data_IF_359814397983
#
_entry.id   IF_359814397983
#
_cell.length_a   1.000
_cell.length_b   1.000
_cell.length_c   1.000
_cell.angle_alpha   90.00
_cell.angle_beta   90.00
_cell.angle_gamma   90.00
#
_symmetry.space_group_name_H-M   'P 1'
#
loop_
_entity.id
_entity.type
_entity.pdbx_description
1 polymer ?
#
# COMPACT_ATOMS: atom_id res chain seq x y z
N UNK A 1 27.77 -24.41 -21.45
CA UNK A 1 28.39 -23.30 -20.72
C UNK A 1 29.66 -24.59 -19.88
N UNK A 2 28.81 -25.77 -19.67
CA UNK A 2 29.42 -26.69 -19.44
C UNK A 2 30.79 -27.23 -20.32
N UNK A 3 30.31 -27.38 -21.38
CA UNK A 3 30.96 -27.85 -22.39
C UNK A 3 31.94 -27.09 -22.88
N UNK A 4 32.16 -25.91 -23.02
CA UNK A 4 32.88 -24.92 -23.34
C UNK A 4 33.25 -23.77 -22.23
N UNK A 5 33.86 -24.02 -21.20
CA UNK A 5 33.88 -23.12 -20.09
C UNK A 5 35.14 -21.73 -20.42
N UNK A 6 35.97 -22.13 -21.35
CA UNK A 6 36.97 -21.34 -21.66
C UNK A 6 36.35 -20.45 -23.24
N UNK A 7 34.81 -20.27 -23.22
CA UNK A 7 34.59 -19.53 -24.27
C UNK A 7 34.90 -18.19 -23.98
N UNK A 8 35.83 -17.68 -24.83
CA UNK A 8 35.70 -15.76 -24.54
C UNK A 8 34.41 -15.13 -23.96
N UNK A 9 32.85 -15.04 -24.70
CA UNK A 9 31.59 -14.80 -24.59
C UNK A 9 31.00 -15.99 -23.30
N UNK A 10 31.38 -16.85 -22.69
CA UNK A 10 30.80 -17.66 -21.60
C UNK A 10 30.32 -17.09 -20.66
N UNK A 11 30.61 -15.37 -20.16
CA UNK A 11 29.98 -14.64 -18.99
C UNK A 11 29.02 -14.16 -19.29
N UNK A 12 28.66 -13.55 -21.02
CA UNK A 12 27.28 -13.27 -21.97
C UNK A 12 26.55 -14.13 -21.47
N UNK A 13 26.70 -15.42 -21.83
CA UNK A 13 25.21 -16.55 -21.55
C UNK A 13 25.38 -16.61 -20.24
N UNK A 14 26.38 -16.48 -19.11
CA UNK A 14 25.73 -16.50 -17.92
C UNK A 14 24.92 -15.61 -17.38
N UNK A 15 25.40 -14.82 -17.63
CA UNK A 15 24.35 -13.57 -17.30
C UNK A 15 23.06 -13.38 -17.76
N UNK A 16 23.14 -13.79 -19.26
CA UNK A 16 21.70 -13.77 -19.56
C UNK A 16 20.85 -15.34 -19.24
N UNK A 17 21.16 -16.09 -19.05
CA UNK A 17 21.00 -17.53 -17.79
C UNK A 17 20.83 -17.03 -16.94
N UNK A 18 21.44 -15.91 -16.06
CA UNK A 18 20.95 -15.61 -14.50
C UNK A 18 19.82 -14.65 -14.79
N UNK A 19 19.95 -13.99 -15.47
CA UNK A 19 18.49 -12.63 -15.91
C UNK A 19 17.03 -13.87 -16.44
N UNK A 20 17.24 -14.58 -16.89
CA UNK A 20 16.29 -15.65 -17.11
C UNK A 20 15.88 -16.62 -16.20
N UNK A 21 16.40 -16.70 -15.01
CA UNK A 21 16.47 -17.42 -14.22
C UNK A 21 16.12 -16.44 -12.77
N UNK A 22 16.15 -15.60 -12.99
CA UNK A 22 15.94 -14.11 -11.73
C UNK A 22 14.23 -14.73 -11.57
N UNK A 23 13.95 -14.22 -10.38
CA UNK A 23 12.61 -14.23 -10.38
C UNK A 23 12.07 -13.30 -10.33
N UNK A 24 10.62 -12.94 -11.40
CA UNK A 24 9.81 -11.40 -11.24
C UNK A 24 8.81 -11.11 -10.69
N UNK A 25 8.73 -10.45 -9.64
CA UNK A 25 6.65 -9.86 -9.30
C UNK A 25 6.52 -8.91 -9.35
N UNK A 26 5.41 -8.85 -9.68
CA UNK A 26 4.24 -7.19 -9.82
C UNK A 26 3.21 -7.93 -9.28
N UNK A 27 2.70 -6.96 -7.84
CA UNK A 27 1.89 -7.11 -7.52
C UNK A 27 1.13 -5.49 -7.32
N UNK A 28 -0.71 -5.96 -7.57
CA UNK A 28 -1.08 -5.07 -7.38
C UNK A 28 -2.29 -5.07 -6.09
N UNK A 29 -2.85 -4.46 -5.19
CA UNK A 29 -3.48 -4.54 -4.16
C UNK A 29 -4.06 -3.41 -3.95
N UNK A 30 -5.19 -3.66 -3.14
CA UNK A 30 -6.17 -2.26 -2.58
C UNK A 30 -5.12 -2.24 -1.38
N UNK A 31 -5.51 -0.32 -1.57
CA UNK A 31 -4.50 0.18 -0.40
C UNK A 31 -5.55 0.53 0.77
N UNK A 32 -6.94 0.30 0.81
CA UNK A 32 -7.89 -0.03 1.52
C UNK A 32 -8.57 -1.09 1.66
N UNK A 33 -8.55 -1.86 3.00
CA UNK A 33 -9.46 -2.87 3.23
C UNK A 33 -10.89 -3.09 4.12
N UNK A 34 -12.14 -2.86 3.77
CA UNK A 34 -12.86 -2.97 4.79
C UNK A 34 -13.11 -4.15 5.62
N UNK A 35 -13.21 -3.60 7.37
CA UNK A 35 -12.75 -5.18 7.95
C UNK A 35 -13.72 -5.96 8.18
N UNK A 36 -13.17 -7.05 8.00
CA UNK A 36 -13.84 -8.55 7.75
C UNK A 36 -13.90 -8.95 6.43
N UNK A 37 -12.80 -8.43 5.35
CA UNK A 37 -13.16 -8.66 4.09
C UNK A 37 -11.49 -9.31 4.00
N UNK A 38 -11.38 -9.38 2.71
CA UNK A 38 -10.10 -9.98 2.21
C UNK A 38 -9.06 -8.61 1.48
N UNK A 39 -7.45 -9.04 1.88
CA UNK A 39 -6.67 -8.34 1.40
C UNK A 39 -6.68 -8.80 0.33
N UNK A 40 -6.91 -8.19 -1.39
CA UNK A 40 -6.68 -8.98 -2.56
C UNK A 40 -5.14 -8.72 -3.01
N UNK A 41 -4.65 -9.35 -3.44
CA UNK A 41 -3.22 -9.40 -3.97
C UNK A 41 -2.83 -10.01 -5.65
N UNK A 42 -3.06 -9.49 -6.64
CA UNK A 42 -3.07 -9.70 -7.89
C UNK A 42 -2.00 -9.43 -8.30
N UNK A 43 -1.05 -10.84 -8.46
CA UNK A 43 -0.05 -11.06 -9.29
C UNK A 43 0.63 -11.18 -10.41
N UNK A 44 1.69 -10.95 -10.85
CA UNK A 44 2.21 -11.19 -12.14
C UNK A 44 3.40 -11.97 -12.16
N UNK A 45 3.67 -12.97 -12.06
CA UNK A 45 5.25 -13.54 -11.42
C UNK A 45 6.12 -14.33 -12.46
N UNK A 46 6.94 -14.78 -12.66
CA UNK A 46 8.10 -15.33 -13.42
C UNK A 46 9.08 -16.14 -12.48
N UNK A 47 9.34 -17.57 -12.45
CA UNK A 47 10.29 -18.74 -11.85
C UNK A 47 9.76 -18.23 -10.06
N UNK A 48 9.11 -18.23 -9.80
CA UNK A 48 8.40 -18.03 -8.37
C UNK A 48 7.47 -19.42 -8.05
N UNK A 49 8.07 -20.27 -7.64
CA UNK A 49 7.62 -21.68 -7.28
C UNK A 49 6.70 -21.46 -6.16
N UNK A 50 7.11 -20.54 -4.74
CA UNK A 50 6.60 -20.01 -3.46
C UNK A 50 6.36 -18.87 -3.45
N UNK A 51 5.84 -18.10 -2.39
CA UNK A 51 5.92 -16.44 -2.06
C UNK A 51 5.87 -16.84 -0.72
N UNK A 52 5.97 -15.80 0.42
CA UNK A 52 5.67 -15.84 1.64
C UNK A 52 5.21 -14.35 1.73
N UNK A 53 4.09 -14.32 2.59
CA UNK A 53 3.51 -13.22 2.34
C UNK A 53 3.52 -13.16 4.07
N UNK A 54 4.10 -11.67 5.01
CA UNK A 54 3.80 -11.60 5.99
C UNK A 54 3.47 -10.11 6.28
N UNK A 55 2.47 -10.18 7.31
CA UNK A 55 1.85 -9.12 7.18
C UNK A 55 2.25 -8.73 9.19
N UNK A 56 2.78 -6.75 8.91
CA UNK A 56 3.04 -6.45 9.87
C UNK A 56 1.74 -5.36 10.20
N UNK A 57 2.11 -4.97 11.25
CA UNK A 57 1.20 -4.00 12.11
C UNK A 57 2.02 -2.60 11.85
N UNK A 58 1.57 -1.69 11.43
CA UNK A 58 2.73 -0.61 10.74
C UNK A 58 2.69 -0.06 12.33
N UNK A 59 3.79 0.76 12.68
CA UNK A 59 4.09 1.80 13.22
C UNK A 59 4.47 3.08 13.42
N UNK A 60 3.85 3.45 12.07
CA UNK A 60 4.32 4.47 11.36
C UNK A 60 2.91 5.81 11.84
N UNK A 61 3.07 6.48 12.12
CA UNK A 61 2.04 8.19 12.22
C UNK A 61 1.89 7.85 10.65
N UNK A 62 0.54 7.94 10.36
CA UNK A 62 -0.08 8.76 9.54
C UNK A 62 0.87 10.41 8.62
N UNK A 63 1.39 10.66 9.74
CA UNK A 63 2.11 12.35 9.36
C UNK A 63 3.63 11.79 8.82
N UNK A 64 3.60 10.65 9.45
CA UNK A 64 5.11 10.69 9.07
C UNK A 64 5.50 9.64 8.02
N UNK A 65 4.40 8.67 7.48
CA UNK A 65 4.19 8.04 6.12
C UNK A 65 5.24 8.20 4.85
N UNK A 66 5.69 9.70 4.69
CA UNK A 66 6.01 10.51 3.45
C UNK A 66 7.37 10.08 4.01
N UNK A 67 7.88 10.68 5.47
CA UNK A 67 9.33 11.38 5.71
C UNK A 67 10.17 9.69 5.46
N UNK A 68 9.89 8.68 5.09
CA UNK A 68 10.31 7.04 5.06
C UNK A 68 10.19 6.52 4.04
N UNK A 69 9.92 6.70 3.29
CA UNK A 69 10.19 6.26 1.76
C UNK A 69 11.98 5.72 1.64
N UNK A 70 12.82 6.62 2.24
CA UNK A 70 14.32 6.05 1.81
C UNK A 70 14.92 5.58 3.00
N UNK A 71 14.14 5.37 4.32
CA UNK A 71 14.83 5.05 5.52
C UNK A 71 14.00 3.93 6.01
N UNK A 72 15.23 2.71 5.99
CA UNK A 72 14.93 1.27 6.61
C UNK A 72 13.89 1.31 6.89
N UNK A 73 12.87 0.23 5.98
CA UNK A 73 10.99 0.47 6.09
C UNK A 73 11.23 -0.78 7.69
N UNK A 74 12.54 -1.69 7.96
CA UNK A 74 12.26 -2.37 8.57
C UNK A 74 12.16 -2.26 10.00
N UNK A 75 12.70 -0.90 10.39
CA UNK A 75 12.41 -0.49 11.10
C UNK A 75 11.14 0.18 12.16
N UNK A 76 10.31 0.24 10.68
CA UNK A 76 8.54 0.80 11.17
C UNK A 76 7.81 -0.26 11.26
N UNK A 77 7.95 -1.47 11.16
CA UNK A 77 7.44 -2.41 11.46
C UNK A 77 7.19 -2.99 12.93
N UNK A 78 5.82 -3.30 13.27
CA UNK A 78 5.19 -3.71 14.51
C UNK A 78 5.26 -4.74 14.72
N UNK A 79 4.25 -5.95 15.65
CA UNK A 79 3.98 -7.38 15.43
C UNK A 79 3.52 -7.63 14.19
N UNK A 80 4.29 -9.10 13.77
CA UNK A 80 3.54 -10.02 12.81
C UNK A 80 2.60 -10.22 13.25
N UNK A 81 1.48 -9.83 12.37
CA UNK A 81 0.25 -10.43 12.57
C UNK A 81 -0.22 -11.35 11.78
N UNK A 82 0.70 -11.93 10.63
CA UNK A 82 -0.18 -13.03 10.04
C UNK A 82 1.36 -13.08 8.98
N UNK A 83 1.12 -14.64 8.78
CA UNK A 83 1.85 -14.98 8.14
C UNK A 83 1.52 -16.90 7.02
N UNK A 84 1.65 -16.35 6.19
CA UNK A 84 1.53 -16.95 5.00
C UNK A 84 1.92 -17.75 3.45
N UNK A 85 2.12 -19.12 3.34
CA UNK A 85 3.36 -19.40 2.40
C UNK A 85 2.43 -19.79 1.31
N UNK A 86 2.40 -19.64 0.04
CA UNK A 86 1.36 -20.09 -1.35
C UNK A 86 2.38 -20.81 -1.92
N UNK A 87 2.02 -21.77 -2.58
CA UNK A 87 2.28 -22.45 -3.71
C UNK A 87 1.85 -21.78 -4.80
N UNK A 88 2.33 -21.44 -5.87
CA UNK A 88 2.60 -21.25 -7.05
C UNK A 88 2.60 -21.87 -8.33
N UNK A 89 2.65 -23.11 -8.52
CA UNK A 89 2.06 -24.81 -9.35
C UNK A 89 3.01 -23.99 -10.12
N UNK A 90 3.96 -23.24 -10.66
CA UNK A 90 4.74 -23.33 -11.85
C UNK A 90 6.24 -22.74 -11.18
N UNK A 91 6.92 -23.84 -11.29
CA UNK A 91 8.49 -23.57 -10.80
C UNK A 91 9.38 -23.44 -11.72
N UNK A 92 8.86 -24.15 -12.97
CA UNK A 92 10.46 -23.86 -14.07
C UNK A 92 9.45 -23.28 -15.67
N UNK A 93 8.55 -22.43 -15.55
CA UNK A 93 8.01 -21.59 -16.54
C UNK A 93 8.89 -20.53 -16.82
N UNK A 94 9.21 -20.02 -18.22
CA UNK A 94 10.36 -19.37 -18.45
C UNK A 94 8.85 -18.09 -19.07
N UNK A 95 7.45 -18.64 -18.65
CA UNK A 95 6.07 -17.93 -19.14
C UNK A 95 5.59 -16.79 -17.96
N UNK A 96 4.93 -15.58 -18.11
CA UNK A 96 4.46 -15.18 -16.85
C UNK A 96 3.34 -15.88 -16.28
N UNK A 97 2.80 -16.17 -15.40
CA UNK A 97 1.93 -16.22 -14.72
C UNK A 97 1.33 -15.78 -14.12
N UNK A 98 -0.11 -15.79 -13.78
CA UNK A 98 -1.03 -14.72 -12.51
C UNK A 98 -1.89 -15.70 -11.87
N UNK A 99 -2.01 -14.84 -10.86
CA UNK A 99 -2.88 -15.87 -9.87
C UNK A 99 -3.15 -14.61 -8.88
N UNK A 100 -4.14 -14.83 -8.04
CA UNK A 100 -4.89 -13.58 -6.96
C UNK A 100 -5.07 -14.50 -5.90
N UNK A 101 -4.29 -13.87 -4.86
CA UNK A 101 -4.26 -13.76 -3.42
C UNK A 101 -5.17 -12.83 -2.80
N UNK A 102 -6.15 -13.96 -1.54
CA UNK A 102 -6.88 -13.16 -0.54
C UNK A 102 -6.30 -13.82 0.56
N UNK A 103 -6.26 -12.56 1.63
CA UNK A 103 -5.71 -12.38 2.98
C UNK A 103 -6.85 -12.18 3.99
N UNK A 104 -7.60 -13.04 4.90
CA UNK A 104 -8.45 -12.29 5.45
C UNK A 104 -8.20 -10.94 6.51
N UNK A 105 -8.87 -10.33 6.77
CA UNK A 105 -8.71 -9.27 7.50
C UNK A 105 -9.48 -8.60 8.36
N UNK A 106 -9.46 -8.37 9.70
CA UNK A 106 -10.78 -8.08 10.37
C UNK A 106 -9.95 -6.62 11.40
N UNK A 107 -9.19 -6.38 11.55
CA UNK A 107 -8.94 -5.45 12.89
C UNK A 107 -8.72 -4.49 12.17
N UNK A 108 -9.51 -3.16 12.82
CA UNK A 108 -8.69 -1.87 11.93
C UNK A 108 -7.40 -1.53 12.31
N UNK A 109 -6.90 -1.23 11.23
CA UNK A 109 -5.50 -0.68 11.42
C UNK A 109 -4.52 -0.49 10.29
N UNK A 110 -3.19 0.19 10.00
CA UNK A 110 -2.74 0.45 9.44
C UNK A 110 -1.63 -0.82 8.86
N UNK A 111 -1.28 -1.23 8.12
CA UNK A 111 -0.46 -2.84 7.77
C UNK A 111 0.26 -2.26 6.84
N UNK A 112 1.80 -3.31 6.88
CA UNK A 112 2.20 -3.67 5.63
C UNK A 112 2.34 -4.65 5.51
N UNK A 113 2.31 -5.21 4.21
CA UNK A 113 2.43 -6.74 3.96
C UNK A 113 4.04 -6.49 2.93
N UNK A 114 4.72 -7.95 3.24
CA UNK A 114 6.05 -8.24 3.10
C UNK A 114 5.87 -9.90 2.23
N UNK A 115 6.03 -9.41 1.05
CA UNK A 115 6.19 -10.74 0.40
C UNK A 115 7.50 -11.31 -0.16
N UNK A 116 8.28 -12.61 -0.05
CA UNK A 116 9.62 -13.35 0.05
C UNK A 116 9.41 -14.35 -0.71
N UNK A 117 10.40 -14.62 -1.65
CA UNK A 117 10.46 -15.75 -2.70
C UNK A 117 11.50 -16.35 -1.78
N UNK A 118 11.07 -17.54 -1.38
CA UNK A 118 12.54 -18.08 -0.30
C UNK A 118 13.07 -18.79 -1.72
N UNK A 119 14.43 -18.99 -0.99
CA UNK A 119 16.17 -18.73 -1.33
C UNK A 119 16.47 -18.15 -2.73
N UNK A 120 15.75 -16.77 -2.39
CA UNK A 120 16.04 -15.65 -3.59
C UNK A 120 15.77 -14.40 -2.80
N UNK A 121 16.38 -13.46 -3.29
CA UNK A 121 17.17 -11.87 -2.96
C UNK A 121 15.44 -11.18 -3.55
N UNK A 122 14.62 -11.43 -3.45
CA UNK A 122 13.61 -11.19 -4.00
C UNK A 122 12.57 -10.79 -2.80
N UNK A 123 12.38 -9.17 -2.46
CA UNK A 123 11.39 -9.04 -1.36
C UNK A 123 10.32 -7.78 -2.05
N UNK A 124 9.13 -7.69 -2.29
CA UNK A 124 8.42 -6.56 -2.51
C UNK A 124 7.67 -6.31 -0.96
N UNK A 125 7.61 -4.57 -1.21
CA UNK A 125 6.23 -4.50 0.47
C UNK A 125 5.20 -3.36 0.03
N UNK A 126 4.31 -3.56 0.56
CA UNK A 126 3.45 -2.16 0.25
C UNK A 126 2.45 -1.97 1.30
N UNK A 127 1.99 -1.18 1.53
CA UNK A 127 1.32 -0.84 3.00
C UNK A 127 -0.23 -0.82 2.40
N UNK A 128 -1.28 -0.93 3.33
CA UNK A 128 -2.98 -0.76 3.45
C UNK A 128 -3.48 -0.43 4.84
N UNK A 129 -4.35 -0.12 4.62
CA UNK A 129 -5.54 0.49 5.96
C UNK A 129 -6.70 -0.69 5.79
N UNK A 130 -6.57 -1.41 6.82
CA UNK A 130 -8.37 -1.94 7.27
C UNK A 130 -8.64 -0.47 7.81
N UNK A 131 -9.84 -0.36 7.18
CA UNK A 131 -10.76 0.88 7.25
C UNK A 131 -11.95 0.83 6.91
N UNK A 132 -13.06 1.60 7.99
CA UNK A 132 -14.40 2.12 6.89
C UNK A 132 -14.62 2.51 6.12
N UNK A 133 -13.65 3.98 6.17
CA UNK A 133 -14.02 5.12 6.02
C UNK A 133 -12.90 5.41 4.54
N UNK A 134 -14.05 5.99 3.55
CA UNK A 134 -13.65 5.99 1.92
C UNK A 134 -13.62 7.31 1.76
N UNK A 135 -12.73 8.87 1.45
CA UNK A 135 -13.06 9.49 0.97
C UNK A 135 -12.83 10.03 -0.29
N UNK A 136 -13.40 10.78 -0.91
CA UNK A 136 -13.91 11.34 -2.68
C UNK A 136 -13.46 13.10 -2.24
N UNK A 137 -12.38 13.59 -3.10
CA UNK A 137 -12.43 15.30 -3.43
C UNK A 137 -13.22 15.51 -4.47
N UNK A 138 -13.65 16.79 -4.08
CA UNK A 138 -13.96 17.63 -5.71
C UNK A 138 -12.87 19.05 -5.20
N UNK A 139 -12.40 19.07 -5.97
CA UNK A 139 -11.63 20.60 -6.12
C UNK A 139 -12.77 21.28 -7.37
N UNK A 140 -13.50 22.37 -6.73
CA UNK A 140 -13.99 23.44 -7.48
C UNK A 140 -13.65 24.62 -6.63
N UNK A 141 -13.13 25.36 -8.28
CA UNK A 141 -12.82 27.33 -7.83
C UNK A 141 -12.30 27.79 -6.52
N UNK A 142 -12.97 27.44 -5.39
CA UNK A 142 -12.57 28.44 -4.23
C UNK A 142 -12.45 27.68 -3.22
N UNK A 143 -13.26 26.42 -2.48
CA UNK A 143 -13.50 25.36 -1.83
C UNK A 143 -13.13 24.05 -2.20
N UNK A 144 -12.49 23.37 -2.08
CA UNK A 144 -12.35 21.88 -1.79
C UNK A 144 -13.23 20.91 -0.83
N UNK A 145 -13.94 20.52 -1.51
CA UNK A 145 -14.99 19.34 -0.74
C UNK A 145 -14.43 18.25 -0.60
N UNK A 146 -14.46 17.07 0.40
CA UNK A 146 -14.57 16.04 0.74
C UNK A 146 -15.40 15.53 1.44
N UNK A 147 -15.97 14.40 0.29
CA UNK A 147 -16.69 13.74 0.45
C UNK A 147 -16.16 12.57 1.72
N UNK A 148 -16.84 11.93 2.82
CA UNK A 148 -16.77 10.85 3.33
C UNK A 148 -17.92 9.93 3.43
N UNK A 149 -17.83 8.62 2.97
CA UNK A 149 -18.52 7.56 2.75
C UNK A 149 -17.85 6.25 3.74
N UNK A 150 -18.66 5.42 4.19
CA UNK A 150 -18.77 3.97 4.76
C UNK A 150 -18.18 3.03 3.20
N UNK A 151 -17.51 3.10 3.15
CA UNK A 151 -16.28 2.12 2.25
C UNK A 151 -17.27 0.95 1.49
N UNK A 152 -17.85 0.50 2.49
CA UNK A 152 -18.47 -1.01 1.70
C UNK A 152 -20.18 -0.01 1.28
N UNK A 153 -20.57 0.63 1.92
CA UNK A 153 -22.22 0.71 1.57
C UNK A 153 -22.03 2.09 0.72
N UNK A 154 -21.28 2.73 0.95
CA UNK A 154 -21.09 4.24 0.16
C UNK A 154 -22.19 5.06 0.48
N UNK A 155 -22.26 5.10 1.83
CA UNK A 155 -23.45 5.72 2.49
C UNK A 155 -22.42 7.08 3.59
N UNK A 156 -23.11 8.18 3.11
CA UNK A 156 -22.39 9.30 3.76
C UNK A 156 -22.15 9.17 5.73
N UNK A 157 -21.42 9.80 6.01
CA UNK A 157 -20.76 9.62 7.01
C UNK A 157 -21.20 11.18 7.62
N UNK A 158 -21.89 11.20 8.88
CA UNK A 158 -21.95 12.35 9.53
C UNK A 158 -20.75 12.75 10.56
N UNK A 159 -20.41 14.01 11.03
CA UNK A 159 -19.46 14.23 11.91
C UNK A 159 -18.34 13.48 11.77
N UNK A 160 -17.44 12.87 11.04
CA UNK A 160 -16.02 12.31 10.17
C UNK A 160 -15.16 13.96 10.59
N UNK A 161 -14.20 13.42 11.31
CA UNK A 161 -13.13 14.69 11.29
C UNK A 161 -12.21 14.51 10.38
N UNK A 162 -12.50 15.47 9.22
CA UNK A 162 -11.14 15.36 7.99
C UNK A 162 -10.25 16.20 8.36
N UNK A 163 -8.88 15.61 8.68
CA UNK A 163 -7.48 16.10 9.05
C UNK A 163 -7.19 16.61 7.89
N UNK A 164 -6.65 18.35 7.29
CA UNK A 164 -5.83 18.49 6.06
C UNK A 164 -4.72 18.81 6.71
N UNK A 165 -3.74 18.80 5.52
CA UNK A 165 -2.69 18.68 5.76
C UNK A 165 -1.82 19.48 4.02
N UNK A 166 -0.78 19.85 4.18
CA UNK A 166 0.54 20.87 3.57
C UNK A 166 1.65 19.79 3.64
N UNK A 167 2.24 19.69 2.15
CA UNK A 167 3.79 19.51 2.38
C UNK A 167 4.71 20.43 2.45
N UNK A 168 5.68 20.09 3.89
CA UNK A 168 6.76 21.20 3.82
C UNK A 168 7.92 20.87 2.74
N UNK A 169 8.13 21.70 1.46
CA UNK A 169 8.78 21.97 0.65
C UNK A 169 9.92 21.37 0.59
N UNK A 170 10.81 22.29 1.99
CA UNK A 170 11.91 21.96 1.98
C UNK A 170 12.66 20.84 2.82
N UNK A 171 11.49 19.80 3.28
CA UNK A 171 12.11 18.72 3.86
C UNK A 171 10.80 17.79 3.74
N UNK A 172 9.87 17.55 2.61
CA UNK A 172 9.18 16.74 2.46
C UNK A 172 7.79 16.15 3.19
N UNK A 173 7.92 16.93 4.84
CA UNK A 173 7.42 16.08 5.65
C UNK A 173 5.93 17.41 5.11
N UNK A 174 4.56 15.97 5.68
CA UNK A 174 3.70 16.78 5.86
C UNK A 174 3.30 17.69 7.16
N UNK A 175 3.00 18.25 7.07
CA UNK A 175 2.17 19.40 8.28
C UNK A 175 0.63 19.33 8.25
N UNK A 176 -0.02 19.35 9.27
CA UNK A 176 -1.40 19.37 9.68
C UNK A 176 -1.64 20.92 9.91
N UNK A 177 -2.49 20.93 9.17
CA UNK A 177 -3.03 22.44 8.67
C UNK A 177 -4.64 23.00 9.54
N UNK A 178 -5.01 21.95 10.05
CA UNK A 178 -6.17 21.92 10.62
C UNK A 178 -7.35 20.48 10.60
N UNK A 179 -8.42 20.61 11.06
CA UNK A 179 -9.52 19.66 10.58
C UNK A 179 -10.79 20.22 10.51
N UNK A 180 -11.66 19.56 9.51
CA UNK A 180 -13.01 19.99 9.25
C UNK A 180 -14.29 18.70 9.88
N UNK A 181 -15.31 19.23 10.82
CA UNK A 181 -16.38 17.74 10.20
C UNK A 181 -17.17 18.01 9.29
N UNK A 182 -17.76 16.51 8.84
CA UNK A 182 -18.43 16.32 7.81
C UNK A 182 -19.91 16.46 8.24
N UNK A 183 -20.89 17.23 7.87
CA UNK A 183 -22.04 17.28 8.07
C UNK A 183 -23.01 15.90 7.26
N UNK A 184 -24.15 16.52 7.42
CA UNK A 184 -25.25 14.83 7.53
C UNK A 184 -25.32 14.38 5.89
N UNK A 185 -24.79 15.10 4.88
CA UNK A 185 -24.30 14.77 3.37
C UNK A 185 -23.20 13.86 3.74
N UNK A 186 -22.61 13.73 4.92
CA UNK A 186 -21.03 13.21 4.87
C UNK A 186 -19.90 14.30 4.04
N UNK A 187 -20.26 15.40 4.08
CA UNK A 187 -19.58 16.73 3.28
C UNK A 187 -18.63 17.26 4.48
N UNK A 188 -17.59 17.86 4.09
CA UNK A 188 -16.80 18.81 4.47
C UNK A 188 -16.10 20.22 3.45
N UNK A 189 -16.27 20.98 4.14
CA UNK A 189 -15.97 22.27 3.08
C UNK A 189 -14.37 22.38 3.86
N UNK A 190 -13.58 22.74 2.87
CA UNK A 190 -12.32 22.91 3.38
C UNK A 190 -12.10 24.61 2.92
N UNK A 191 -11.04 25.13 4.03
CA UNK A 191 -10.42 26.70 4.00
C UNK A 191 -10.41 26.84 2.79
N UNK A 192 -10.60 27.64 1.53
CA UNK A 192 -10.19 28.21 0.60
C UNK A 192 -8.55 28.90 0.45
N UNK A 193 -8.69 29.49 1.42
CA UNK A 193 -7.44 30.49 1.59
C UNK A 193 -6.06 29.35 2.14
N UNK A 194 -5.97 28.36 2.27
CA UNK A 194 -5.15 27.35 2.73
C UNK A 194 -4.49 26.37 1.24
N UNK A 195 -3.00 26.33 0.85
CA UNK A 195 -3.09 25.31 0.50
C UNK A 195 -2.92 23.56 0.78
N UNK A 196 -3.82 23.11 0.82
CA UNK A 196 -4.30 21.94 1.12
C UNK A 196 -3.70 20.98 -0.42
N UNK A 197 -2.94 19.88 0.09
CA UNK A 197 -2.51 18.99 -0.43
C UNK A 197 -2.83 17.78 -0.13
N UNK A 198 -3.15 17.40 0.88
CA UNK A 198 -3.61 16.07 1.59
C UNK A 198 -4.66 16.06 2.53
N UNK A 199 -5.68 15.24 2.81
CA UNK A 199 -6.76 14.92 3.75
C UNK A 199 -6.67 13.45 3.94
N UNK A 200 -7.35 13.66 5.56
CA UNK A 200 -7.30 12.30 6.58
C UNK A 200 -8.33 11.66 6.65
N UNK A 201 -9.50 11.18 6.59
CA UNK A 201 -10.78 10.97 7.19
C UNK A 201 -10.52 10.24 8.30
N UNK A 202 -11.13 10.75 9.79
CA UNK A 202 -11.30 9.93 10.82
C UNK A 202 -12.47 9.69 12.01
N UNK A 203 -12.50 8.86 12.28
CA UNK A 203 -13.51 8.44 13.44
C UNK A 203 -13.12 8.24 14.82
N UNK A 204 -13.47 8.59 15.53
CA UNK A 204 -13.17 8.32 16.86
C UNK A 204 -13.31 6.44 17.37
N UNK A 205 -13.33 6.07 16.54
CA UNK A 205 -14.03 4.32 16.47
C UNK A 205 -12.55 3.46 15.36
N UNK A 206 -12.51 4.55 14.10
CA UNK A 206 -11.52 4.06 13.09
C UNK A 206 -10.85 5.54 12.68
N UNK A 207 -9.49 5.56 13.25
CA UNK A 207 -8.49 6.52 12.80
C UNK A 207 -7.62 5.59 11.96
N UNK A 208 -8.00 4.39 11.37
CA UNK A 208 -6.99 3.92 10.26
C UNK A 208 -7.12 4.14 9.00
N UNK A 209 -7.58 5.53 8.17
CA UNK A 209 -7.21 5.88 7.10
C UNK A 209 -5.99 6.05 6.49
N UNK A 210 -6.11 6.25 5.40
CA UNK A 210 -4.80 6.40 4.60
C UNK A 210 -4.73 8.11 4.47
N UNK A 211 -3.72 8.51 4.63
CA UNK A 211 -3.79 9.96 3.70
C UNK A 211 -3.91 10.50 2.48
N UNK A 212 -4.87 10.72 1.94
CA UNK A 212 -5.34 10.73 0.38
C UNK A 212 -4.99 12.00 -0.07
N UNK A 213 -4.44 12.12 -1.76
CA UNK A 213 -4.40 13.66 -2.59
C UNK A 213 -5.50 14.42 -2.61
N UNK A 214 -5.38 15.51 -2.93
CA UNK A 214 -6.73 16.32 -3.48
C UNK A 214 -5.68 16.63 -4.62
N UNK A 215 -6.82 16.43 -5.53
CA UNK A 215 -6.15 16.82 -6.99
C UNK A 215 -7.43 18.02 -7.33
#
# INVERSE_FOLDING_TARGET
IRQYPKYERVNIFKNQLNEMETPVLNIQSDNNVYPGKNLTLQLKYVHTPQLTVRIYKSLRQPENAWRNLYKNSKSMRGEQVKEITFDMHRPNSYTEGDSTLTIPMDKLGLYEYVITVPGKQLTVSNRFSVSRLAALTRSQTNNPEVLVTDLESGKPIEGATVIYYKTNMMNGTIQRQGEVKTDRLGIAILPAKKKIEHIRPVLREDSSSIITNIY
#
